data_IF_283125284818
#
_entry.id   IF_283125284818
#
_cell.length_a   1.000
_cell.length_b   1.000
_cell.length_c   1.000
_cell.angle_alpha   90.00
_cell.angle_beta   90.00
_cell.angle_gamma   90.00
#
_symmetry.space_group_name_H-M   'P 1'
#
loop_
_entity.id
_entity.type
_entity.pdbx_description
1 polymer ?
#
# COMPACT_ATOMS: atom_id res chain seq x y z
N UNK A 1 51.67 42.49 10.05
CA UNK A 1 50.73 42.06 8.65
C UNK A 1 50.11 41.13 9.74
N UNK A 2 48.67 41.35 9.87
CA UNK A 2 47.84 40.01 10.59
C UNK A 2 47.35 39.64 9.49
N UNK A 3 47.60 37.89 9.42
CA UNK A 3 47.14 37.08 8.38
C UNK A 3 45.72 37.16 8.43
N UNK A 4 44.46 37.06 7.17
CA UNK A 4 43.36 36.68 7.29
C UNK A 4 43.00 35.43 7.72
N UNK A 5 42.19 35.49 8.63
CA UNK A 5 41.70 34.14 9.43
C UNK A 5 40.70 33.78 8.22
N UNK A 6 40.55 32.46 7.77
CA UNK A 6 39.77 31.98 6.44
C UNK A 6 37.96 31.67 6.96
N UNK A 7 37.32 32.21 5.93
CA UNK A 7 35.89 31.94 6.61
C UNK A 7 35.69 30.55 7.09
N UNK A 8 34.98 29.97 7.98
CA UNK A 8 34.71 28.75 8.64
C UNK A 8 33.66 28.01 7.28
N UNK A 9 33.75 27.48 6.66
CA UNK A 9 32.70 26.76 5.30
C UNK A 9 31.09 26.13 6.44
N UNK A 10 30.88 26.79 6.35
CA UNK A 10 29.56 25.83 6.81
C UNK A 10 29.16 24.36 6.70
N UNK A 11 28.88 23.81 7.34
CA UNK A 11 28.89 22.23 6.81
C UNK A 11 27.60 22.04 6.22
N UNK A 12 27.59 21.48 4.65
CA UNK A 12 27.11 21.25 3.78
C UNK A 12 26.38 20.22 4.18
N UNK A 13 24.92 21.02 4.96
CA UNK A 13 23.82 19.63 4.90
C UNK A 13 23.64 18.08 4.57
N UNK A 14 23.53 17.26 4.77
CA UNK A 14 23.30 16.11 3.66
C UNK A 14 22.14 16.11 2.89
N UNK A 15 22.18 15.67 1.95
CA UNK A 15 21.24 15.75 0.95
C UNK A 15 19.73 15.50 1.87
N UNK A 16 19.19 16.51 1.81
CA UNK A 16 17.38 16.45 2.15
C UNK A 16 16.77 16.38 3.95
N UNK A 17 18.32 16.63 4.19
CA UNK A 17 18.04 17.14 5.70
C UNK A 17 17.18 18.00 6.66
N UNK A 18 17.22 19.20 5.14
CA UNK A 18 16.72 19.98 5.29
C UNK A 18 15.03 19.85 5.52
N UNK A 19 14.70 19.01 4.68
CA UNK A 19 13.01 17.79 4.84
C UNK A 19 12.87 17.40 5.70
N UNK A 20 13.90 16.54 6.21
CA UNK A 20 13.54 15.56 7.35
C UNK A 20 12.40 15.87 8.62
N UNK A 21 13.40 17.00 9.46
CA UNK A 21 13.46 17.83 10.53
C UNK A 21 11.44 18.30 10.57
N UNK A 22 11.15 19.45 9.62
CA UNK A 22 9.71 19.76 9.62
C UNK A 22 8.86 19.02 9.29
N UNK A 23 9.08 18.35 8.13
CA UNK A 23 8.09 17.06 8.04
C UNK A 23 7.68 15.91 9.27
N UNK A 24 8.92 15.20 9.91
CA UNK A 24 8.38 14.73 11.53
C UNK A 24 8.03 15.47 12.25
N UNK A 25 8.56 16.40 12.76
CA UNK A 25 7.32 17.26 13.50
C UNK A 25 5.81 17.73 12.83
N UNK A 26 5.93 18.52 12.44
CA UNK A 26 4.66 18.12 11.42
C UNK A 26 3.46 16.77 11.51
N UNK A 27 4.94 15.79 11.25
CA UNK A 27 3.68 14.69 11.40
C UNK A 27 3.24 14.21 13.13
N UNK A 28 3.79 14.51 13.91
CA UNK A 28 3.81 14.40 15.49
C UNK A 28 3.01 15.64 16.08
N UNK A 29 2.56 16.35 15.06
CA UNK A 29 1.31 17.12 15.84
C UNK A 29 0.32 17.20 14.71
N UNK A 30 0.18 16.36 13.52
CA UNK A 30 -0.83 16.11 12.52
C UNK A 30 -1.34 14.81 11.82
N UNK A 31 -0.23 13.65 12.78
CA UNK A 31 -1.10 12.48 12.41
C UNK A 31 -2.27 11.89 12.27
N UNK A 32 -2.53 11.95 11.64
CA UNK A 32 -4.40 10.61 11.87
C UNK A 32 -3.69 9.25 12.49
N UNK A 33 -4.88 9.19 13.37
CA UNK A 33 -5.03 7.97 14.62
C UNK A 33 -5.58 7.07 13.98
N UNK A 34 -4.21 5.81 13.89
CA UNK A 34 -4.74 4.68 13.18
C UNK A 34 -4.38 3.89 13.64
N UNK A 35 -5.23 2.64 13.83
CA UNK A 35 -4.94 1.32 14.79
C UNK A 35 -3.45 0.47 14.43
N UNK A 36 -3.11 0.46 13.13
CA UNK A 36 -1.82 -0.18 12.57
C UNK A 36 -0.56 0.98 12.99
N UNK A 37 -0.64 2.15 13.65
CA UNK A 37 0.60 2.98 13.95
C UNK A 37 0.43 2.97 15.23
N UNK A 38 -0.20 2.34 15.90
CA UNK A 38 -0.16 2.08 17.55
C UNK A 38 1.18 1.10 17.42
N UNK A 39 1.44 1.42 19.53
CA UNK A 39 2.68 1.01 19.17
C UNK A 39 2.50 -0.48 20.00
N UNK A 40 1.05 -0.65 19.88
CA UNK A 40 0.93 -2.42 20.21
C UNK A 40 -0.04 -3.05 19.47
N UNK A 41 0.20 -2.55 17.92
CA UNK A 41 -0.55 -3.17 16.56
C UNK A 41 0.14 -4.33 16.57
N UNK A 42 1.43 -3.95 16.61
CA UNK A 42 2.68 -5.48 16.32
C UNK A 42 2.87 -5.35 15.00
N UNK A 43 3.87 -6.47 14.23
CA UNK A 43 4.04 -6.68 12.89
C UNK A 43 2.80 -7.39 11.96
N UNK A 44 2.50 -8.30 12.20
CA UNK A 44 0.87 -8.86 12.29
C UNK A 44 -0.12 -7.67 11.62
N UNK A 45 -0.24 -6.77 12.26
CA UNK A 45 -0.98 -5.88 12.32
C UNK A 45 -0.63 -4.65 10.75
N UNK A 46 0.50 -4.35 11.31
CA UNK A 46 0.94 -3.70 10.48
C UNK A 46 1.17 -4.48 9.01
N UNK A 47 1.26 -5.76 8.50
CA UNK A 47 1.37 -6.66 7.64
C UNK A 47 0.00 -6.22 6.83
N UNK A 48 -0.98 -6.87 7.44
CA UNK A 48 -2.46 -6.31 7.28
C UNK A 48 -3.12 -5.46 6.81
N UNK A 49 -2.57 -4.64 7.20
CA UNK A 49 -2.67 -2.62 6.94
C UNK A 49 -1.88 -2.81 5.65
N UNK A 50 -0.92 -3.15 5.29
CA UNK A 50 -0.31 -2.60 4.25
C UNK A 50 -0.91 -3.48 3.19
N UNK A 51 -1.21 -4.30 3.45
CA UNK A 51 -2.48 -5.43 2.47
C UNK A 51 -3.39 -4.66 1.74
N UNK A 52 -4.20 -4.11 3.08
CA UNK A 52 -5.25 -3.36 2.41
C UNK A 52 -5.54 -2.13 1.71
N UNK A 53 -4.26 -1.26 1.98
CA UNK A 53 -4.19 0.03 1.83
C UNK A 53 -3.76 0.32 0.34
N UNK A 54 -3.07 -0.67 -0.10
CA UNK A 54 -3.00 -0.88 -1.47
C UNK A 54 -3.79 -0.37 -2.44
N UNK A 55 -3.69 0.67 -3.00
CA UNK A 55 -5.06 1.00 -3.89
C UNK A 55 -6.58 1.23 -3.31
N UNK A 56 -6.48 1.46 -1.89
CA UNK A 56 -7.74 1.47 -0.74
C UNK A 56 -7.59 2.19 -0.37
N UNK A 57 -8.37 3.20 -0.05
CA UNK A 57 -8.25 4.35 0.67
C UNK A 57 -9.13 4.35 2.68
N UNK A 58 -8.03 4.97 3.07
CA UNK A 58 -7.89 3.95 4.34
C UNK A 58 -9.71 3.87 5.06
N UNK A 59 -10.76 4.91 4.93
CA UNK A 59 -11.78 4.92 5.63
C UNK A 59 -12.71 3.95 5.45
N UNK A 60 -12.34 3.17 3.63
CA UNK A 60 -12.73 1.68 3.73
C UNK A 60 -12.08 0.42 4.31
N UNK A 61 -10.83 0.66 4.69
CA UNK A 61 -10.02 -0.60 5.02
C UNK A 61 -10.28 -0.38 6.60
N UNK A 62 -10.67 0.98 7.32
CA UNK A 62 -10.52 0.54 8.87
C UNK A 62 -11.74 -0.63 9.63
N UNK A 63 -12.71 -0.45 8.82
CA UNK A 63 -13.93 -1.17 9.32
C UNK A 63 -13.42 -2.99 9.21
N UNK A 64 -13.12 -3.04 8.32
CA UNK A 64 -12.74 -4.38 7.48
C UNK A 64 -11.15 -5.12 8.30
N UNK A 65 -10.06 -4.15 8.81
CA UNK A 65 -9.18 -4.42 9.22
C UNK A 65 -9.61 -4.61 10.82
N UNK A 66 -10.42 -4.48 11.69
CA UNK A 66 -10.84 -4.24 12.64
C UNK A 66 -11.61 -5.81 13.08
N UNK A 67 -12.29 -6.10 11.65
CA UNK A 67 -12.58 -7.19 11.96
C UNK A 67 -11.61 -8.49 11.72
N UNK A 68 -11.00 -8.20 10.46
CA UNK A 68 -9.72 -9.20 10.21
C UNK A 68 -9.11 -9.51 11.86
N UNK A 69 -8.57 -8.23 12.50
CA UNK A 69 -7.66 -8.86 13.04
C UNK A 69 -8.83 -9.77 14.55
N UNK A 70 -10.01 -9.24 14.86
CA UNK A 70 -10.37 -9.47 15.79
C UNK A 70 -10.90 -11.23 15.24
N UNK A 71 -11.08 -11.21 13.95
CA UNK A 71 -11.24 -12.95 13.48
C UNK A 71 -10.08 -13.69 13.92
N UNK A 72 -8.57 -12.90 13.25
CA UNK A 72 -7.13 -13.69 13.11
C UNK A 72 -6.35 -12.67 13.48
N UNK A 73 -6.15 -12.97 14.71
CA UNK A 73 -4.64 -11.42 16.03
C UNK A 73 -3.63 -12.27 15.10
N UNK A 74 -3.39 -13.50 14.99
CA UNK A 74 -1.86 -13.72 14.75
C UNK A 74 -2.02 -14.45 13.27
N UNK A 75 -1.05 -14.65 12.51
CA UNK A 75 -0.94 -15.56 11.10
C UNK A 75 -1.10 -16.75 11.00
N UNK A 76 -1.47 -17.66 12.51
CA UNK A 76 -1.20 -19.10 12.53
C UNK A 76 -3.43 -19.02 12.16
N UNK A 77 -4.02 -18.19 12.82
CA UNK A 77 -5.16 -18.31 12.78
C UNK A 77 -5.55 -17.59 11.60
N UNK A 78 -5.27 -17.11 10.75
CA UNK A 78 -5.37 -16.98 9.20
C UNK A 78 -5.59 -18.39 8.33
N UNK A 79 -4.09 -19.16 8.65
CA UNK A 79 -3.59 -19.81 7.86
C UNK A 79 -4.24 -21.37 7.95
N UNK A 80 -4.88 -21.50 9.19
CA UNK A 80 -6.03 -22.55 9.88
C UNK A 80 -6.79 -22.36 8.68
N UNK A 81 -7.68 -21.18 8.32
CA UNK A 81 -8.97 -21.04 7.44
C UNK A 81 -8.70 -21.34 5.99
N UNK A 82 -9.89 -22.01 5.39
CA UNK A 82 -9.74 -21.90 4.05
C UNK A 82 -8.87 -20.47 3.35
N UNK A 83 -8.16 -20.64 2.18
CA UNK A 83 -8.25 -18.81 1.67
C UNK A 83 -9.17 -18.28 1.22
N UNK A 84 -10.40 -19.05 1.28
CA UNK A 84 -11.85 -18.55 0.54
C UNK A 84 -12.34 -17.56 1.58
N UNK A 85 -12.47 -18.17 2.87
CA UNK A 85 -12.36 -17.50 4.06
C UNK A 85 -11.73 -16.21 3.99
N UNK A 86 -10.38 -16.11 4.00
CA UNK A 86 -9.82 -14.74 3.65
C UNK A 86 -10.72 -13.75 1.93
N UNK A 87 -10.87 -14.19 1.02
CA UNK A 87 -11.36 -13.63 -0.02
C UNK A 87 -12.85 -13.29 0.47
N UNK A 88 -13.38 -13.79 1.17
CA UNK A 88 -14.99 -13.45 1.87
C UNK A 88 -14.88 -12.45 2.96
N UNK A 89 -13.89 -12.17 3.90
CA UNK A 89 -13.75 -11.24 4.91
C UNK A 89 -12.78 -10.02 4.35
N UNK A 90 -12.48 -10.27 2.95
CA UNK A 90 -11.84 -9.08 2.51
C UNK A 90 -12.94 -8.04 1.53
N UNK A 91 -14.29 -9.15 1.67
CA UNK A 91 -15.81 -7.86 1.19
C UNK A 91 -15.17 -7.19 0.01
N UNK A 92 -14.98 -5.80 -0.52
CA UNK A 92 -15.65 -4.84 -1.25
C UNK A 92 -14.18 -3.99 -1.02
N UNK A 93 -13.30 -4.23 -0.68
CA UNK A 93 -12.53 -3.55 -0.73
C UNK A 93 -11.15 -3.47 -1.71
N UNK A 94 -11.62 -4.71 -3.11
CA UNK A 94 -11.43 -4.68 -4.07
C UNK A 94 -9.80 -5.21 -3.98
N UNK A 95 -9.47 -5.35 -5.37
CA UNK A 95 -8.14 -6.45 -5.70
C UNK A 95 -8.07 -7.91 -5.02
N UNK A 96 -9.19 -8.59 -4.79
CA UNK A 96 -9.26 -9.72 -3.94
C UNK A 96 -8.02 -10.50 -4.00
N UNK A 97 -7.18 -10.61 -5.26
CA UNK A 97 -5.96 -11.88 -5.05
C UNK A 97 -4.99 -11.56 -3.63
N UNK A 98 -5.13 -9.78 -3.40
CA UNK A 98 -4.44 -9.06 -2.08
C UNK A 98 -4.76 -10.45 -0.77
N UNK A 99 -6.05 -10.47 -1.13
CA UNK A 99 -6.08 -11.49 0.44
C UNK A 99 -5.93 -13.06 0.49
N UNK A 100 -6.12 -13.13 -0.69
CA UNK A 100 -5.18 -14.98 -1.46
C UNK A 100 -3.86 -14.70 -0.87
N UNK A 101 -3.04 -13.65 -1.51
CA UNK A 101 -1.78 -13.17 -1.64
C UNK A 101 -1.13 -13.46 0.41
N UNK A 102 -2.42 -12.45 0.94
CA UNK A 102 -2.16 -12.29 2.76
C UNK A 102 -2.76 -13.65 3.12
N UNK A 103 -3.28 -14.41 2.80
CA UNK A 103 -3.58 -15.95 3.36
C UNK A 103 -2.25 -16.73 2.91
N UNK A 104 -1.87 -16.57 2.01
CA UNK A 104 -0.65 -17.21 1.57
C UNK A 104 0.90 -16.85 2.53
N UNK A 105 0.85 -15.75 2.42
CA UNK A 105 2.04 -14.74 3.46
C UNK A 105 1.71 -15.25 4.72
N UNK A 106 0.55 -15.45 5.66
CA UNK A 106 -0.18 -16.08 6.92
C UNK A 106 0.97 -17.56 7.05
N UNK A 107 0.00 -18.83 6.05
CA UNK A 107 0.88 -20.10 5.71
C UNK A 107 1.96 -19.85 6.16
N UNK A 108 2.63 -19.21 5.20
CA UNK A 108 4.18 -18.86 4.79
C UNK A 108 5.09 -18.88 6.30
N UNK A 109 4.81 -17.69 6.99
CA UNK A 109 4.79 -17.34 8.37
C UNK A 109 4.48 -18.03 9.40
N UNK A 110 3.72 -19.19 9.33
CA UNK A 110 3.49 -20.04 10.23
C UNK A 110 3.76 -21.74 10.42
N UNK A 111 4.74 -21.53 8.79
CA UNK A 111 4.86 -23.00 8.50
C UNK A 111 6.78 -22.86 8.62
N UNK A 112 7.33 -21.21 8.22
CA UNK A 112 8.99 -21.14 7.96
C UNK A 112 9.42 -20.10 8.97
N UNK A 113 8.62 -19.83 9.76
CA UNK A 113 8.90 -18.33 10.91
C UNK A 113 8.07 -18.71 12.29
N UNK A 114 8.08 -19.85 12.52
CA UNK A 114 7.32 -20.24 13.89
C UNK A 114 5.64 -19.02 14.47
N UNK A 115 5.29 -18.53 13.07
CA UNK A 115 4.05 -18.28 13.60
C UNK A 115 4.30 -16.66 13.64
N UNK A 116 5.16 -16.21 14.04
CA UNK A 116 5.74 -14.86 14.41
C UNK A 116 6.22 -13.83 12.88
N UNK A 117 5.98 -12.98 12.13
CA UNK A 117 6.28 -12.40 11.21
C UNK A 117 7.81 -12.06 10.89
N UNK A 118 8.82 -12.30 10.23
CA UNK A 118 10.00 -12.70 9.74
C UNK A 118 10.59 -11.26 10.05
N UNK A 119 11.64 -11.03 10.92
CA UNK A 119 12.28 -8.93 10.86
C UNK A 119 12.92 -8.75 9.80
N UNK A 120 13.83 -9.60 9.44
CA UNK A 120 14.56 -9.43 8.32
C UNK A 120 13.87 -9.39 6.77
N UNK A 121 14.33 -7.96 6.26
CA UNK A 121 14.10 -7.55 5.08
C UNK A 121 13.81 -8.37 4.01
N UNK A 122 15.26 -9.46 4.12
CA UNK A 122 15.19 -10.20 2.68
C UNK A 122 13.81 -11.36 3.15
N UNK A 123 13.89 -12.03 4.09
CA UNK A 123 12.89 -12.95 4.14
C UNK A 123 11.43 -12.69 4.19
N UNK A 124 11.22 -11.36 4.65
CA UNK A 124 9.94 -10.42 4.50
C UNK A 124 9.62 -10.72 3.16
N UNK A 125 10.43 -10.57 1.94
CA UNK A 125 10.34 -10.50 0.36
C UNK A 125 10.59 -11.57 0.49
N UNK A 126 10.73 -12.62 0.79
CA UNK A 126 10.73 -14.14 0.31
C UNK A 126 9.28 -14.54 1.12
N UNK A 127 8.39 -13.93 1.25
CA UNK A 127 6.95 -14.10 1.53
C UNK A 127 6.10 -13.98 0.49
N UNK A 128 5.36 -15.08 -0.01
CA UNK A 128 4.42 -15.11 -1.08
C UNK A 128 3.37 -13.59 -0.90
N UNK A 129 3.82 -13.11 -2.01
CA UNK A 129 3.15 -11.77 -2.80
C UNK A 129 3.23 -10.71 -1.69
N UNK A 130 4.59 -10.33 -1.21
CA UNK A 130 5.13 -9.53 -0.96
C UNK A 130 6.10 -9.05 -1.74
N UNK A 131 6.00 -7.81 -2.03
CA UNK A 131 6.91 -7.40 -3.04
C UNK A 131 7.60 -5.65 -2.04
N UNK A 132 9.07 -5.41 -3.20
CA UNK A 132 9.87 -4.57 -2.58
C UNK A 132 9.34 -3.31 -1.58
N UNK A 133 8.06 -2.68 -2.17
CA UNK A 133 7.09 -2.05 -0.91
C UNK A 133 6.64 -2.49 0.17
N UNK A 134 6.09 -3.42 0.12
CA UNK A 134 5.57 -3.97 1.24
C UNK A 134 6.51 -4.68 2.31
N UNK A 135 7.47 -5.25 1.58
CA UNK A 135 8.86 -5.73 2.67
C UNK A 135 9.10 -4.22 3.34
N UNK A 136 9.17 -3.37 2.36
CA UNK A 136 10.09 -2.23 3.24
C UNK A 136 9.19 -1.55 4.30
N UNK A 137 8.22 -1.70 3.73
CA UNK A 137 6.86 -0.84 4.77
C UNK A 137 7.08 -1.85 6.28
N UNK A 138 6.78 -3.04 5.81
CA UNK A 138 6.70 -3.79 7.51
C UNK A 138 7.77 -3.75 8.17
N UNK A 139 8.87 -3.46 7.60
CA UNK A 139 10.93 -3.07 8.46
C UNK A 139 10.76 -1.88 8.81
N UNK A 140 9.91 -1.39 7.87
CA UNK A 140 10.35 0.37 8.36
C UNK A 140 9.27 0.23 9.59
N UNK A 141 7.99 0.18 9.51
CA UNK A 141 6.76 0.43 10.41
C UNK A 141 6.71 -0.85 11.58
N UNK A 142 6.89 -1.85 11.01
CA UNK A 142 6.86 -2.44 12.66
C UNK A 142 7.88 -3.06 13.16
N UNK A 143 9.33 -2.95 12.35
CA UNK A 143 10.30 -2.78 13.45
C UNK A 143 11.25 -2.12 13.38
N UNK A 144 10.93 -0.58 12.88
CA UNK A 144 11.79 0.52 12.66
C UNK A 144 12.94 0.59 11.78
N UNK A 145 13.30 -0.13 11.07
CA UNK A 145 14.43 -0.31 10.44
C UNK A 145 14.14 0.76 9.01
N UNK A 146 15.59 1.14 8.82
CA UNK A 146 16.24 2.18 7.45
C UNK A 146 15.84 1.43 5.92
N UNK A 147 14.58 1.64 5.55
CA UNK A 147 14.36 1.70 4.36
C UNK A 147 13.58 1.94 3.99
N UNK A 148 13.74 2.35 2.02
CA UNK A 148 12.97 3.75 1.57
C UNK A 148 11.60 3.21 1.10
N UNK A 149 10.27 3.68 1.94
CA UNK A 149 9.20 3.21 1.58
C UNK A 149 8.51 4.46 0.27
N UNK A 150 8.36 3.53 -0.78
CA UNK A 150 8.44 4.56 -1.72
C UNK A 150 6.97 4.13 -2.47
N UNK A 151 5.84 4.75 -1.56
CA UNK A 151 4.14 4.57 -2.29
C UNK A 151 4.24 5.65 -3.36
N UNK A 152 2.56 5.63 -3.72
CA UNK A 152 2.52 7.20 -4.81
C UNK A 152 2.17 8.44 -4.46
N UNK A 153 2.32 8.20 -2.95
CA UNK A 153 2.39 9.79 -2.16
C UNK A 153 3.40 9.98 -1.68
N UNK A 154 4.54 9.34 -1.81
CA UNK A 154 5.92 9.66 -1.42
C UNK A 154 6.60 9.74 -2.54
N UNK A 155 6.56 9.21 -3.74
CA UNK A 155 6.81 9.38 -5.22
C UNK A 155 6.69 11.03 -5.36
N UNK A 156 5.49 11.22 -5.08
CA UNK A 156 4.95 12.37 -5.23
C UNK A 156 5.38 13.61 -4.75
N UNK A 157 5.76 13.30 -3.60
CA UNK A 157 6.18 14.45 -2.71
C UNK A 157 7.63 14.53 -3.12
N UNK A 158 8.56 13.40 -3.17
CA UNK A 158 9.61 13.72 -3.96
C UNK A 158 9.92 14.42 -5.17
N UNK A 159 9.42 13.77 -6.02
CA UNK A 159 8.76 14.72 -7.34
C UNK A 159 8.39 15.93 -7.75
N UNK A 160 8.00 16.27 -6.67
CA UNK A 160 7.45 17.56 -6.41
C UNK A 160 8.69 18.36 -5.50
N UNK A 161 8.44 17.94 -4.29
CA UNK A 161 9.81 19.12 -3.49
C UNK A 161 11.49 18.61 -3.79
N UNK A 162 11.72 17.69 -4.80
CA UNK A 162 13.11 17.44 -5.08
C UNK A 162 13.61 17.72 -6.47
N UNK A 163 13.02 17.14 -7.63
CA UNK A 163 13.09 17.32 -8.97
C UNK A 163 12.26 18.23 -9.52
N UNK A 164 10.94 19.29 -9.08
CA UNK A 164 10.81 20.17 -9.74
C UNK A 164 9.12 19.37 -10.30
N UNK A 165 9.23 18.21 -10.57
CA UNK A 165 8.06 17.82 -11.38
C UNK A 165 6.86 17.75 -10.76
N UNK A 166 5.82 17.87 -11.79
CA UNK A 166 4.42 17.89 -10.94
C UNK A 166 4.24 16.05 -10.30
N UNK A 167 4.26 15.16 -11.56
CA UNK A 167 3.91 13.91 -11.10
C UNK A 167 5.31 12.81 -11.39
N UNK A 168 5.31 11.90 -10.89
CA UNK A 168 6.49 11.01 -11.11
C UNK A 168 6.21 10.47 -12.25
N UNK A 169 7.04 9.14 -13.34
CA UNK A 169 6.51 8.17 -13.89
C UNK A 169 5.09 7.44 -13.72
N UNK A 170 4.71 6.78 -14.23
CA UNK A 170 3.89 5.87 -14.24
C UNK A 170 4.23 4.96 -13.16
N UNK A 171 5.49 4.50 -14.07
CA UNK A 171 5.83 2.81 -12.82
C UNK A 171 7.38 3.61 -12.06
N UNK A 172 7.48 3.13 -10.66
CA UNK A 172 8.64 3.60 -10.33
C UNK A 172 9.69 3.09 -11.01
N UNK A 173 10.57 4.01 -11.28
CA UNK A 173 12.01 4.18 -11.80
C UNK A 173 13.51 3.27 -11.01
N UNK A 174 14.37 3.30 -11.61
CA UNK A 174 15.61 3.06 -10.86
C UNK A 174 16.06 4.70 -10.47
N UNK A 175 15.95 5.91 -11.00
CA UNK A 175 16.06 7.40 -10.35
C UNK A 175 15.36 6.75 -9.35
N UNK A 176 13.87 7.17 -9.30
CA UNK A 176 13.10 7.40 -8.20
C UNK A 176 13.74 6.58 -7.04
N UNK A 177 14.12 5.16 -7.38
CA UNK A 177 14.67 4.61 -5.66
C UNK A 177 15.74 4.65 -5.28
N UNK A 178 17.01 5.44 -6.25
CA UNK A 178 18.23 6.15 -5.84
C UNK A 178 17.65 7.22 -5.35
N UNK A 179 16.97 8.34 -5.42
CA UNK A 179 16.55 9.60 -4.96
C UNK A 179 16.28 9.26 -3.16
N UNK A 180 14.91 8.53 -3.14
CA UNK A 180 15.17 7.97 -2.22
C UNK A 180 15.88 7.12 -0.82
N UNK A 181 16.67 6.11 -1.55
CA UNK A 181 18.12 6.09 -0.73
C UNK A 181 18.53 7.10 -0.39
N UNK A 182 18.77 8.92 -1.47
CA UNK A 182 19.75 9.94 -0.88
C UNK A 182 19.07 10.53 -0.06
N UNK A 183 18.17 10.62 -0.01
CA UNK A 183 16.73 11.33 1.28
C UNK A 183 16.92 10.38 2.29
N UNK A 184 17.31 9.32 2.91
CA UNK A 184 16.86 8.67 3.46
C UNK A 184 17.42 8.55 4.98
N UNK A 185 17.33 9.13 6.18
CA UNK A 185 18.04 9.49 7.34
C UNK A 185 19.35 8.30 7.58
N UNK A 186 19.84 8.56 8.16
CA UNK A 186 20.74 7.99 8.94
C UNK A 186 20.39 6.78 10.08
N UNK A 187 19.99 7.77 10.99
CA UNK A 187 19.26 6.43 12.12
C UNK A 187 18.24 6.08 11.57
N UNK A 188 18.14 4.68 12.16
CA UNK A 188 16.78 3.98 12.24
C UNK A 188 15.28 4.48 12.43
N UNK A 189 15.58 4.85 13.79
CA UNK A 189 14.51 5.46 14.10
C UNK A 189 14.02 6.83 13.37
N UNK A 190 15.04 7.35 13.07
CA UNK A 190 14.95 8.81 12.41
C UNK A 190 14.33 8.20 10.90
N UNK A 191 14.89 7.77 10.24
CA UNK A 191 14.43 6.74 8.77
C UNK A 191 12.61 6.20 8.62
N UNK A 192 12.37 5.68 10.17
CA UNK A 192 11.48 5.04 10.09
C UNK A 192 9.87 5.85 10.45
N UNK A 193 10.12 6.81 11.19
CA UNK A 193 9.47 8.05 11.35
C UNK A 193 9.47 8.62 9.73
N UNK A 194 10.36 9.10 9.05
CA UNK A 194 10.95 9.85 7.80
C UNK A 194 9.44 9.38 6.94
N UNK A 195 9.81 7.32 7.08
CA UNK A 195 8.82 6.89 5.70
C UNK A 195 6.99 7.38 6.44
N UNK A 196 6.74 7.09 7.60
CA UNK A 196 5.46 7.13 8.07
C UNK A 196 4.84 8.25 7.77
N UNK A 197 6.00 10.20 7.92
CA UNK A 197 5.56 11.37 7.59
C UNK A 197 5.75 11.80 6.15
N UNK A 198 6.61 11.37 5.61
CA UNK A 198 6.37 11.52 4.25
C UNK A 198 5.40 10.85 3.58
N UNK A 199 4.66 10.08 3.77
CA UNK A 199 3.61 9.50 3.62
C UNK A 199 2.16 9.78 3.66
N UNK A 200 2.41 10.56 5.16
CA UNK A 200 1.00 11.72 5.59
C UNK A 200 1.13 12.47 4.60
N UNK A 201 2.35 13.07 4.96
CA UNK A 201 2.36 14.62 3.84
C UNK A 201 2.06 14.33 2.35
N UNK A 202 2.24 13.62 1.73
CA UNK A 202 1.65 13.15 0.66
C UNK A 202 -0.13 13.07 0.60
N UNK A 203 -0.35 12.00 1.81
CA UNK A 203 -1.64 11.88 1.55
C UNK A 203 -2.31 12.64 2.09
N UNK A 204 -2.09 13.79 3.11
CA UNK A 204 -2.93 15.02 3.41
C UNK A 204 -2.56 16.49 2.89
N UNK A 205 -1.56 16.96 2.46
CA UNK A 205 -0.89 18.08 2.23
C UNK A 205 -1.05 18.18 0.86
N UNK A 206 -0.12 17.28 0.47
CA UNK A 206 0.78 16.96 -0.99
C UNK A 206 -0.35 16.39 -1.93
N UNK A 207 -1.35 16.12 -2.31
CA UNK A 207 -2.38 15.54 -3.06
C UNK A 207 -2.02 15.34 -4.33
N UNK A 208 -2.22 14.52 -4.72
CA UNK A 208 -2.40 14.75 -6.39
C UNK A 208 -3.28 15.66 -7.34
N UNK A 209 -4.55 16.39 -7.19
CA UNK A 209 -5.20 17.43 -7.03
C UNK A 209 -5.77 17.98 -5.40
N UNK A 210 -5.45 19.44 -5.87
CA UNK A 210 -6.15 19.91 -4.63
C UNK A 210 -4.98 20.67 -3.59
N UNK A 211 -3.75 20.24 -3.54
CA UNK A 211 -2.30 20.39 -2.83
C UNK A 211 -2.48 21.60 -2.22
N UNK A 212 -2.29 21.36 -0.70
CA UNK A 212 -2.51 22.49 0.13
C UNK A 212 -1.04 23.04 0.85
N UNK A 213 -0.14 23.71 -0.63
CA UNK A 213 1.12 23.86 -0.33
C UNK A 213 1.06 25.08 0.77
N UNK A 214 0.28 25.87 1.41
CA UNK A 214 0.34 26.73 2.23
C UNK A 214 -0.04 25.93 4.04
N UNK A 215 -0.41 25.40 3.96
CA UNK A 215 0.09 23.95 4.97
C UNK A 215 1.08 23.24 5.21
N UNK A 216 1.82 23.31 3.90
CA UNK A 216 3.15 22.28 4.21
C UNK A 216 4.52 22.66 4.65
N UNK A 217 4.79 21.92 5.58
CA UNK A 217 6.25 22.26 6.48
C UNK A 217 7.48 22.80 5.59
N UNK A 218 7.22 21.95 4.06
CA UNK A 218 8.27 22.00 3.30
C UNK A 218 8.56 23.32 2.16
N UNK A 219 7.28 23.98 2.27
CA UNK A 219 6.89 24.57 1.06
C UNK A 219 7.58 25.51 0.51
N UNK A 220 8.72 25.95 2.06
CA UNK A 220 10.14 26.97 1.29
C UNK A 220 11.03 26.18 0.40
N UNK A 221 11.27 24.84 0.69
CA UNK A 221 12.07 24.10 0.32
C UNK A 221 11.40 23.51 -0.97
N UNK A 222 10.38 23.61 -1.70
CA UNK A 222 9.76 23.01 -2.68
C UNK A 222 9.91 23.30 -3.48
N UNK A 223 11.01 22.45 -4.69
CA UNK A 223 11.60 22.95 -6.15
C UNK A 223 10.37 22.77 -7.13
N UNK A 224 9.26 22.35 -7.03
CA UNK A 224 7.91 22.45 -8.18
C UNK A 224 7.23 23.58 -7.33
N UNK A 225 6.96 23.86 -6.01
CA UNK A 225 6.47 25.26 -5.98
C UNK A 225 7.14 26.15 -5.91
N UNK A 226 8.46 26.56 -5.93
CA UNK A 226 9.19 27.67 -6.35
C UNK A 226 9.14 27.77 -7.66
N UNK A 227 9.37 26.88 -8.65
CA UNK A 227 9.16 27.34 -10.06
C UNK A 227 7.65 27.46 -10.26
N UNK A 228 6.96 28.24 -9.09
CA UNK A 228 5.57 28.39 -9.63
C UNK A 228 4.55 27.17 -10.10
N UNK A 229 4.93 26.54 -9.42
CA UNK A 229 3.82 25.07 -9.92
C UNK A 229 3.44 24.50 -11.45
N UNK A 230 4.39 24.47 -12.20
CA UNK A 230 4.46 23.80 -13.81
C UNK A 230 3.42 22.76 -13.76
N UNK A 231 2.22 22.55 -14.88
CA UNK A 231 1.80 21.84 -14.80
C UNK A 231 2.09 20.50 -15.73
N UNK A 232 2.22 19.41 -15.29
CA UNK A 232 2.66 18.13 -16.20
C UNK A 232 2.10 18.75 -17.72
N UNK A 233 3.15 18.44 -18.74
CA UNK A 233 3.62 18.22 -20.17
C UNK A 233 2.77 16.85 -20.82
N UNK A 234 2.73 16.02 -20.34
CA UNK A 234 2.75 14.62 -20.81
C UNK A 234 0.96 14.28 -20.96
N UNK A 235 0.72 13.13 -21.55
CA UNK A 235 -0.81 13.19 -21.65
C UNK A 235 -1.86 12.97 -20.28
N UNK A 236 -2.79 13.35 -20.40
CA UNK A 236 -3.38 13.13 -19.25
C UNK A 236 -3.86 11.99 -18.88
N UNK A 237 -3.87 11.96 -17.26
CA UNK A 237 -3.96 10.39 -16.85
C UNK A 237 -5.37 10.50 -16.71
N UNK A 238 -6.08 9.35 -17.46
CA UNK A 238 -7.40 9.13 -18.26
C UNK A 238 -7.35 8.22 -16.69
N UNK A 239 -8.78 8.70 -15.78
CA UNK A 239 -9.10 7.19 -15.26
C UNK A 239 -10.56 6.30 -16.07
N UNK A 240 -10.24 4.75 -15.54
CA UNK A 240 -11.34 4.39 -16.56
C UNK A 240 -12.71 4.54 -15.40
N UNK A 241 -13.91 4.41 -16.14
CA UNK A 241 -15.09 4.31 -15.90
C UNK A 241 -15.05 2.74 -15.30
N UNK A 242 -16.01 2.75 -13.90
CA UNK A 242 -16.18 1.49 -13.27
C UNK A 242 -17.41 0.62 -14.17
N UNK A 243 -18.54 1.79 -14.23
CA UNK A 243 -19.82 0.95 -14.69
C UNK A 243 -19.48 0.26 -16.31
N UNK A 244 -19.89 -0.94 -16.27
CA UNK A 244 -19.71 -2.06 -17.85
C UNK A 244 -18.52 -2.66 -17.83
N UNK A 245 -17.55 -2.90 -17.16
CA UNK A 245 -16.18 -2.94 -17.14
C UNK A 245 -16.13 -4.22 -16.25
N UNK A 246 -15.14 -5.09 -16.77
CA UNK A 246 -15.37 -6.83 -16.49
C UNK A 246 -14.87 -6.83 -14.42
N UNK A 247 -14.05 -5.37 -14.55
CA UNK A 247 -13.70 -5.60 -12.82
C UNK A 247 -15.36 -5.33 -11.63
N UNK A 248 -16.25 -4.75 -12.68
CA UNK A 248 -17.90 -4.87 -12.33
C UNK A 248 -18.53 -5.98 -12.12
N UNK A 249 -18.13 -6.91 -13.46
CA UNK A 249 -19.27 -7.74 -13.71
C UNK A 249 -18.27 -9.29 -12.46
N UNK A 250 -17.07 -8.88 -12.24
CA UNK A 250 -16.02 -9.88 -11.36
C UNK A 250 -16.54 -9.44 -9.89
N UNK A 251 -16.43 -8.46 -9.74
CA UNK A 251 -17.12 -7.92 -8.22
C UNK A 251 -18.50 -8.57 -7.72
N UNK A 252 -19.29 -8.65 -8.49
CA UNK A 252 -20.77 -9.09 -8.67
C UNK A 252 -20.78 -10.51 -8.81
N UNK A 253 -20.25 -11.29 -9.38
CA UNK A 253 -19.51 -12.55 -9.07
C UNK A 253 -19.20 -13.03 -7.65
N UNK A 254 -18.35 -12.31 -7.54
CA UNK A 254 -17.65 -12.70 -6.24
C UNK A 254 -19.06 -12.31 -5.17
N UNK A 255 -19.72 -11.50 -5.34
CA UNK A 255 -19.73 -11.28 -4.30
C UNK A 255 -20.97 -12.42 -3.40
N UNK A 256 -22.03 -12.99 -4.82
CA UNK A 256 -22.67 -14.38 -4.71
C UNK A 256 -21.85 -15.56 -4.13
N UNK A 257 -20.67 -15.64 -4.67
CA UNK A 257 -19.72 -16.61 -4.11
C UNK A 257 -19.72 -16.76 -2.63
N UNK A 258 -19.02 -15.20 -2.48
CA UNK A 258 -19.17 -14.75 -0.26
C UNK A 258 -20.29 -15.00 0.03
N UNK A 259 -21.48 -14.92 -0.34
CA UNK A 259 -22.78 -14.80 0.71
C UNK A 259 -23.21 -16.47 0.44
N UNK A 260 -22.51 -17.36 -0.40
CA UNK A 260 -22.98 -18.56 -0.35
C UNK A 260 -21.80 -19.54 0.69
N UNK A 261 -22.47 -20.25 1.49
CA UNK A 261 -21.83 -21.22 2.34
C UNK A 261 -21.32 -23.02 1.72
N UNK A 262 -22.33 -23.22 0.75
CA UNK A 262 -22.17 -24.01 -0.38
C UNK A 262 -21.97 -23.96 -1.84
N UNK A 263 -21.55 -24.51 -2.89
CA UNK A 263 -21.35 -24.31 -4.12
C UNK A 263 -22.54 -23.93 -4.64
N UNK A 264 -22.21 -22.79 -5.42
CA UNK A 264 -23.05 -22.18 -6.26
C UNK A 264 -23.30 -22.20 -7.89
N UNK A 265 -24.54 -22.96 -7.98
CA UNK A 265 -24.55 -23.28 -9.76
C UNK A 265 -25.01 -21.87 -10.64
N UNK A 266 -24.46 -22.65 -11.91
CA UNK A 266 -23.76 -21.52 -13.18
C UNK A 266 -25.14 -20.54 -13.22
N UNK A 267 -26.52 -21.15 -12.95
CA UNK A 267 -27.70 -20.52 -13.04
C UNK A 267 -27.78 -19.64 -12.39
N UNK A 268 -27.29 -18.99 -10.98
CA UNK A 268 -27.28 -17.87 -10.15
C UNK A 268 -26.32 -17.25 -10.20
N UNK A 269 -25.15 -17.89 -11.05
CA UNK A 269 -24.02 -16.63 -11.31
C UNK A 269 -24.45 -15.91 -12.66
N UNK A 270 -25.30 -17.03 -13.36
CA UNK A 270 -25.83 -16.28 -14.99
C UNK A 270 -26.88 -15.09 -14.28
N UNK A 271 -27.63 -14.70 -13.70
CA UNK A 271 -28.53 -14.18 -13.53
C UNK A 271 -27.93 -12.48 -12.90
N UNK A 272 -26.84 -12.51 -12.85
CA UNK A 272 -25.73 -11.57 -11.89
C UNK A 272 -25.25 -10.24 -13.42
N UNK A 273 -25.74 -10.47 -14.36
CA UNK A 273 -25.03 -9.65 -15.35
C UNK A 273 -25.72 -10.61 -16.64
N UNK A 274 -26.32 -9.25 -17.61
CA UNK A 274 -26.89 -9.55 -18.67
C UNK A 274 -26.58 -10.02 -19.87
N UNK A 275 -25.07 -9.88 -20.00
CA UNK A 275 -24.24 -9.78 -21.41
C UNK A 275 -23.16 -11.01 -21.06
N UNK A 276 -23.72 -12.10 -21.43
CA UNK A 276 -23.22 -13.58 -21.52
C UNK A 276 -21.97 -13.66 -21.85
N UNK A 277 -20.95 -13.28 -22.63
CA UNK A 277 -20.01 -13.30 -23.27
C UNK A 277 -18.82 -12.74 -21.88
N UNK A 278 -19.72 -10.78 -21.49
CA UNK A 278 -18.38 -10.40 -20.95
C UNK A 278 -18.73 -11.00 -19.41
N UNK A 279 -19.95 -11.79 -19.40
CA UNK A 279 -19.94 -12.76 -17.69
C UNK A 279 -19.30 -13.92 -17.59
N UNK A 280 -18.97 -14.56 -18.76
CA UNK A 280 -18.05 -15.85 -18.90
C UNK A 280 -16.60 -15.20 -18.69
N UNK A 281 -16.31 -14.75 -19.63
CA UNK A 281 -14.96 -13.92 -19.59
C UNK A 281 -14.39 -13.52 -18.00
N UNK A 282 -15.38 -13.04 -17.81
CA UNK A 282 -15.07 -12.09 -16.01
C UNK A 282 -14.96 -13.94 -14.94
N UNK A 283 -15.68 -14.36 -15.16
CA UNK A 283 -15.59 -15.35 -14.38
C UNK A 283 -14.60 -16.91 -14.52
N UNK A 284 -13.72 -16.87 -15.89
CA UNK A 284 -13.13 -17.31 -16.40
C UNK A 284 -11.97 -16.88 -15.71
N UNK A 285 -12.05 -15.56 -15.98
CA UNK A 285 -10.33 -14.84 -15.08
C UNK A 285 -10.71 -14.73 -13.53
N UNK A 286 -11.66 -15.00 -12.94
CA UNK A 286 -11.70 -15.20 -11.02
C UNK A 286 -10.68 -17.16 -11.44
N UNK A 287 -11.37 -17.72 -12.00
CA UNK A 287 -10.62 -18.91 -11.85
C UNK A 287 -9.63 -18.92 -12.13
N UNK A 288 -8.65 -18.39 -13.27
CA UNK A 288 -7.35 -18.59 -13.66
C UNK A 288 -6.90 -17.55 -12.66
N UNK A 289 -7.35 -17.03 -11.79
CA UNK A 289 -6.73 -15.46 -11.03
C UNK A 289 -6.61 -16.81 -9.52
N UNK A 290 -7.33 -17.61 -9.09
CA UNK A 290 -7.44 -18.57 -7.90
C UNK A 290 -8.93 -18.08 -7.16
N UNK A 291 -9.30 -17.38 -7.83
CA UNK A 291 -10.49 -16.65 -6.66
C UNK A 291 -11.94 -17.54 -7.01
N UNK A 292 -11.92 -18.13 -7.75
CA UNK A 292 -13.23 -19.45 -7.33
C UNK A 292 -12.46 -20.55 -8.32
N UNK A 293 -13.23 -21.95 -7.62
CA UNK A 293 -12.79 -23.22 -8.18
C UNK A 293 -14.06 -23.75 -8.65
N UNK A 294 -13.90 -24.01 -10.19
CA UNK A 294 -15.17 -24.69 -10.59
C UNK A 294 -15.04 -26.48 -10.24
N UNK A 295 -16.21 -26.52 -10.05
CA UNK A 295 -16.18 -28.03 -9.46
C UNK A 295 -17.16 -28.72 -10.53
N UNK A 296 -17.41 -29.91 -10.57
CA UNK A 296 -18.29 -30.58 -11.07
C UNK A 296 -19.89 -30.41 -11.16
N UNK A 297 -20.91 -31.19 -12.59
CA UNK A 297 -21.85 -30.11 -12.93
C UNK A 297 -22.19 -28.77 -13.02
N UNK A 298 -21.31 -28.14 -13.32
CA UNK A 298 -21.47 -26.59 -13.15
C UNK A 298 -21.94 -25.86 -11.82
N UNK A 299 -21.21 -26.32 -11.02
CA UNK A 299 -21.16 -25.92 -9.55
C UNK A 299 -20.21 -24.71 -9.68
N UNK A 300 -19.73 -23.83 -8.48
CA UNK A 300 -18.58 -22.91 -8.14
C UNK A 300 -18.64 -22.37 -6.37
N UNK A 301 -17.46 -22.45 -6.58
CA UNK A 301 -16.99 -21.86 -5.45
C UNK A 301 -16.07 -20.91 -4.73
N UNK A 302 -15.59 -20.46 -4.06
CA UNK A 302 -14.57 -19.98 -3.05
C UNK A 302 -13.47 -20.83 -2.48
N UNK A 303 -12.34 -20.72 -2.77
CA UNK A 303 -11.13 -21.58 -2.64
C UNK A 303 -10.71 -22.55 -1.34
N UNK A 304 -10.39 -23.66 -1.38
CA UNK A 304 -10.50 -24.54 -0.60
C UNK A 304 -8.84 -24.53 -0.26
N UNK A 305 -8.01 -25.08 -1.01
CA UNK A 305 -6.49 -24.58 -0.68
C UNK A 305 -5.44 -23.85 -1.61
#
# INVERSE_FOLDING_TARGET
>A
MTAPTKPTETARNAPGEDLHAPVIDWFDEHARDLPWRHPDAGPWAVMVSEFMLQQTPVNRVLPVYEQWLARWPRPADLAKDAPGEAVRAWGRLGYPRRALRLHGAAVAITERHDGDVPTEHAQLLALPGIGEYTAAAVASFAYGQRHPVLDTNVRRVFARAVTGVQYPPNATTAAERRLARTLLPEGERTASRWAAASMELGALVCTAKNESCHRCPIAAQCAWRLAGKPEHDGPPRKGQTYAGTDRQVRGKLLAVLREAHVPVPQTALDRVWDEPVQRARALDGLVSDGLVEPLPGGLYRLPLT
#
